data_IF_656013397753
#
_entry.id   IF_656013397753
#
_cell.length_a   1.000
_cell.length_b   1.000
_cell.length_c   1.000
_cell.angle_alpha   90.00
_cell.angle_beta   90.00
_cell.angle_gamma   90.00
#
_symmetry.space_group_name_H-M   'P 1'
#
loop_
_entity.id
_entity.type
_entity.pdbx_description
1 polymer ?
#
# COMPACT_ATOMS: atom_id res chain seq x y z
N UNK A 1 -23.83 -16.52 1.28
CA UNK A 1 -23.25 -15.71 0.27
C UNK A 1 -21.63 -16.43 -0.11
N UNK A 2 -21.97 -16.78 -1.77
CA UNK A 2 -20.68 -17.34 -2.05
C UNK A 2 -19.14 -16.40 -2.34
N UNK A 3 -18.64 -16.39 -1.90
CA UNK A 3 -17.23 -15.52 -2.08
C UNK A 3 -16.67 -16.05 -3.18
N UNK A 4 -16.67 -15.52 -4.43
CA UNK A 4 -16.24 -15.85 -5.56
C UNK A 4 -15.23 -16.35 -5.33
N UNK A 5 -15.00 -17.44 -5.94
CA UNK A 5 -13.14 -18.09 -6.17
C UNK A 5 -12.33 -17.29 -7.39
N UNK A 6 -11.61 -16.58 -6.43
CA UNK A 6 -10.52 -15.64 -7.06
C UNK A 6 -9.72 -16.86 -8.17
N UNK A 7 -10.08 -16.35 -9.62
CA UNK A 7 -9.42 -16.99 -10.45
C UNK A 7 -8.01 -16.99 -10.28
N UNK A 8 -6.80 -17.97 -10.57
CA UNK A 8 -5.76 -18.59 -10.46
C UNK A 8 -5.23 -17.38 -11.77
N UNK A 9 -4.49 -16.05 -10.77
CA UNK A 9 -3.75 -14.94 -11.96
C UNK A 9 -3.01 -15.82 -12.69
N UNK A 10 -2.91 -16.10 -13.61
CA UNK A 10 -1.60 -16.21 -14.39
C UNK A 10 -0.33 -15.58 -14.80
N UNK A 11 0.71 -15.94 -14.20
CA UNK A 11 1.94 -15.24 -14.83
C UNK A 11 2.31 -14.67 -15.67
N UNK A 12 1.55 -13.65 -16.49
CA UNK A 12 1.97 -13.49 -18.05
C UNK A 12 2.83 -12.02 -18.38
N UNK A 13 2.61 -11.32 -17.07
CA UNK A 13 3.13 -9.78 -17.73
C UNK A 13 4.85 -9.93 -16.96
N UNK A 14 6.02 -9.99 -18.28
CA UNK A 14 6.78 -9.86 -17.79
C UNK A 14 7.73 -8.26 -17.16
N UNK A 15 8.62 -8.26 -16.28
CA UNK A 15 9.50 -7.41 -15.92
C UNK A 15 11.30 -7.75 -16.71
N UNK A 16 11.75 -6.59 -17.31
CA UNK A 16 12.73 -7.01 -17.79
C UNK A 16 13.28 -5.74 -16.90
N UNK A 17 14.83 -5.92 -16.46
CA UNK A 17 15.26 -5.46 -15.80
C UNK A 17 17.03 -5.21 -15.73
N UNK A 18 17.42 -4.60 -16.10
CA UNK A 18 19.26 -4.07 -16.39
C UNK A 18 19.96 -4.19 -15.36
N UNK A 19 20.91 -5.04 -14.45
CA UNK A 19 21.44 -5.09 -13.66
C UNK A 19 23.12 -4.89 -14.11
N UNK A 20 24.43 -4.81 -13.25
CA UNK A 20 25.46 -4.79 -13.09
C UNK A 20 25.41 -6.19 -12.90
N UNK A 21 27.20 -6.74 -13.25
CA UNK A 21 27.56 -8.09 -12.77
C UNK A 21 27.88 -7.91 -11.35
N UNK A 22 27.96 -7.35 -10.57
CA UNK A 22 28.08 -7.23 -9.14
C UNK A 22 26.61 -7.22 -8.66
N UNK A 23 25.51 -6.62 -8.75
CA UNK A 23 24.21 -6.59 -8.64
C UNK A 23 23.75 -7.94 -8.54
N UNK A 24 23.72 -8.67 -9.96
CA UNK A 24 23.38 -10.18 -10.08
C UNK A 24 24.12 -10.81 -9.27
N UNK A 25 25.49 -10.68 -8.86
CA UNK A 25 25.83 -11.76 -8.27
C UNK A 25 25.55 -11.42 -6.59
N UNK A 26 25.24 -10.79 -6.15
CA UNK A 26 24.60 -10.50 -4.83
C UNK A 26 22.73 -10.64 -4.88
N UNK A 27 22.59 -10.59 -6.12
CA UNK A 27 20.88 -11.17 -5.99
C UNK A 27 21.09 -12.60 -5.79
N UNK A 28 21.91 -13.10 -6.77
CA UNK A 28 21.96 -14.78 -7.03
C UNK A 28 22.38 -15.37 -5.54
N UNK A 29 23.87 -14.70 -4.65
CA UNK A 29 24.20 -14.69 -3.20
C UNK A 29 22.85 -14.54 -2.18
N UNK A 30 22.12 -13.77 -1.82
CA UNK A 30 20.94 -13.57 -1.16
C UNK A 30 19.40 -14.85 -1.67
N UNK A 31 19.55 -14.63 -3.06
CA UNK A 31 18.60 -16.04 -3.55
C UNK A 31 19.16 -17.11 -2.63
N UNK A 32 19.83 -17.30 -3.13
CA UNK A 32 20.69 -18.73 -2.43
C UNK A 32 20.94 -19.27 -1.02
N UNK A 33 21.02 -17.86 -0.32
CA UNK A 33 21.03 -18.16 1.21
C UNK A 33 19.59 -18.29 1.33
N UNK A 34 18.33 -18.00 0.97
CA UNK A 34 17.09 -18.13 1.33
C UNK A 34 16.68 -19.44 0.61
N UNK A 35 17.19 -20.13 -0.15
CA UNK A 35 17.04 -21.31 -0.78
C UNK A 35 15.97 -20.71 -2.07
N UNK A 36 15.81 -19.90 -2.74
CA UNK A 36 14.65 -19.55 -3.50
C UNK A 36 15.82 -19.14 -5.08
N UNK A 37 14.57 -19.38 -6.05
CA UNK A 37 15.11 -18.49 -7.67
C UNK A 37 15.24 -17.54 -7.55
N UNK A 38 16.14 -16.69 -8.13
CA UNK A 38 16.37 -15.81 -8.05
C UNK A 38 15.52 -14.46 -8.39
N UNK A 39 14.10 -15.08 -9.34
CA UNK A 39 13.02 -14.73 -10.17
C UNK A 39 12.31 -14.39 -8.86
N UNK A 40 11.77 -15.21 -7.80
CA UNK A 40 11.32 -15.42 -6.82
C UNK A 40 11.62 -14.07 -6.04
N UNK A 41 12.83 -14.34 -5.35
CA UNK A 41 13.28 -13.39 -4.16
C UNK A 41 13.22 -12.08 -5.02
N UNK A 42 13.45 -11.68 -5.76
CA UNK A 42 13.33 -10.40 -6.30
C UNK A 42 11.66 -10.03 -6.14
N UNK A 43 11.25 -10.80 -7.11
CA UNK A 43 9.56 -10.50 -7.07
C UNK A 43 9.20 -10.19 -5.85
N UNK A 44 9.24 -11.61 -4.72
CA UNK A 44 8.86 -11.09 -3.62
C UNK A 44 9.49 -9.94 -2.73
N UNK A 45 10.90 -9.49 -2.92
CA UNK A 45 10.95 -8.61 -2.29
C UNK A 45 11.20 -7.17 -2.43
N UNK A 46 10.44 -7.10 -3.77
CA UNK A 46 9.93 -5.76 -4.58
C UNK A 46 8.47 -5.89 -4.55
N UNK A 47 7.54 -6.60 -3.91
CA UNK A 47 6.44 -6.72 -3.60
C UNK A 47 6.12 -6.31 -2.10
N UNK A 48 7.23 -6.45 -1.26
CA UNK A 48 7.11 -6.26 0.10
C UNK A 48 7.56 -4.89 0.21
N UNK A 49 9.01 -4.26 -0.20
CA UNK A 49 9.05 -3.09 -0.97
C UNK A 49 7.59 -2.41 -1.40
N UNK A 50 7.20 -2.81 -2.21
CA UNK A 50 6.28 -2.20 -2.77
C UNK A 50 4.91 -1.71 -1.81
N UNK A 51 4.80 -2.57 -1.28
CA UNK A 51 3.78 -2.88 0.27
C UNK A 51 3.67 -1.94 1.07
N UNK A 52 5.24 -2.08 1.65
CA UNK A 52 5.27 -1.13 2.65
C UNK A 52 5.42 0.16 1.81
N UNK A 53 5.86 0.94 0.65
CA UNK A 53 5.87 2.24 0.26
C UNK A 53 4.08 2.88 -0.07
N UNK A 54 3.39 1.99 -0.41
CA UNK A 54 1.64 2.02 -0.80
C UNK A 54 1.01 2.25 1.04
N UNK A 55 1.82 1.54 1.89
CA UNK A 55 1.03 1.27 3.19
C UNK A 55 1.29 3.04 3.91
N UNK A 56 2.68 3.33 3.33
CA UNK A 56 3.11 4.60 3.79
C UNK A 56 1.93 5.90 3.44
N UNK A 57 1.52 5.74 2.45
CA UNK A 57 0.63 6.68 1.78
C UNK A 57 -0.84 6.64 2.28
N UNK A 58 -1.42 5.43 1.93
CA UNK A 58 -2.69 4.91 2.70
C UNK A 58 -3.51 4.39 3.68
N UNK A 59 -2.45 3.89 4.37
CA UNK A 59 -2.72 3.62 5.84
C UNK A 59 -2.07 3.97 6.90
N UNK A 60 -2.97 4.59 7.54
CA UNK A 60 -3.01 4.94 9.42
C UNK A 60 -2.85 4.32 10.11
N UNK A 61 -1.58 3.82 10.69
CA UNK A 61 -1.99 2.69 11.88
C UNK A 61 -2.08 3.38 13.05
N UNK A 62 -2.84 3.23 13.86
CA UNK A 62 -3.15 4.13 15.23
C UNK A 62 -3.34 3.00 16.55
N UNK A 63 -2.36 3.57 17.49
CA UNK A 63 -1.58 2.45 18.51
C UNK A 63 -3.63 2.59 19.39
N UNK A 64 -3.93 1.88 20.22
CA UNK A 64 -5.52 1.17 20.59
C UNK A 64 -5.67 2.72 21.52
N UNK A 65 -5.38 3.56 21.94
CA UNK A 65 -6.11 4.71 22.54
C UNK A 65 -6.33 5.96 21.62
N UNK A 66 -5.51 5.92 20.37
CA UNK A 66 -5.75 6.63 19.29
C UNK A 66 -6.62 5.96 18.41
N UNK A 67 -6.96 4.63 18.23
CA UNK A 67 -7.99 3.78 17.69
C UNK A 67 -9.35 4.19 18.59
N UNK A 68 -9.39 4.08 19.88
CA UNK A 68 -10.71 4.26 20.51
C UNK A 68 -10.84 5.95 20.85
N UNK A 69 -9.99 7.25 20.51
CA UNK A 69 -10.17 8.51 20.53
C UNK A 69 -10.78 8.42 19.32
N UNK A 70 -10.43 8.04 17.38
CA UNK A 70 -10.85 7.76 16.50
C UNK A 70 -12.36 7.49 16.34
N UNK A 71 -12.36 6.20 17.15
CA UNK A 71 -14.05 6.01 17.37
C UNK A 71 -14.91 6.57 17.94
N UNK A 72 -14.76 7.37 18.92
CA UNK A 72 -15.26 8.20 20.05
C UNK A 72 -15.59 9.49 18.90
N UNK A 73 -14.71 10.07 18.15
CA UNK A 73 -14.94 10.83 17.13
C UNK A 73 -15.72 10.66 15.93
N UNK A 74 -16.06 9.66 15.44
CA UNK A 74 -17.08 9.01 14.48
C UNK A 74 -18.26 9.19 14.95
N UNK A 75 -18.78 8.35 16.18
CA UNK A 75 -19.73 8.61 16.72
C UNK A 75 -19.83 9.54 17.49
N UNK A 76 -19.60 10.76 17.27
CA UNK A 76 -19.72 11.65 17.99
C UNK A 76 -20.92 12.69 16.55
N UNK A 77 -21.71 13.55 17.26
CA UNK A 77 -22.31 13.91 16.78
C UNK A 77 -21.61 15.10 15.62
N UNK A 78 -22.18 15.57 14.87
CA UNK A 78 -21.25 16.29 13.99
C UNK A 78 -21.73 17.97 14.79
N UNK A 79 -20.89 18.54 15.06
CA UNK A 79 -20.93 20.14 15.19
C UNK A 79 -20.49 20.74 14.47
N UNK A 80 -21.74 21.92 14.37
CA UNK A 80 -22.06 22.92 13.58
C UNK A 80 -20.26 23.79 13.54
N UNK A 81 -20.25 24.21 11.87
CA UNK A 81 -18.64 24.35 11.48
C UNK A 81 -18.97 25.42 10.82
N UNK A 82 -19.48 26.82 11.33
CA UNK A 82 -19.92 28.09 10.43
C UNK A 82 -18.96 28.70 9.23
N UNK A 83 -17.38 28.47 9.72
CA UNK A 83 -16.26 29.12 8.71
C UNK A 83 -16.40 27.71 7.26
N UNK A 84 -16.65 26.10 7.94
CA UNK A 84 -16.65 25.04 6.59
C UNK A 84 -17.76 25.03 5.73
N UNK A 85 -18.78 25.82 6.64
CA UNK A 85 -20.17 25.64 5.67
C UNK A 85 -20.26 27.34 4.87
N UNK A 86 -19.74 28.23 5.07
CA UNK A 86 -19.44 29.41 3.91
C UNK A 86 -18.61 28.66 3.20
N UNK A 87 -17.55 27.54 3.35
CA UNK A 87 -15.99 27.35 2.41
C UNK A 87 -16.87 26.76 1.22
N UNK A 88 -17.83 26.02 1.75
CA UNK A 88 -18.50 24.84 0.88
C UNK A 88 -19.67 25.87 0.21
N UNK A 89 -19.97 27.02 0.25
CA UNK A 89 -20.96 27.67 -0.61
C UNK A 89 -19.66 28.69 -1.44
N UNK A 90 -18.70 28.64 -1.17
CA UNK A 90 -17.92 29.97 -1.94
C UNK A 90 -18.07 29.33 -3.55
N UNK A 91 -17.87 29.80 -4.58
CA UNK A 91 -17.64 29.26 -5.97
C UNK A 91 -15.85 28.65 -5.97
N UNK A 92 -16.43 27.39 -6.63
CA UNK A 92 -14.95 26.67 -6.81
C UNK A 92 -14.20 27.16 -7.73
N UNK A 93 -12.63 26.87 -7.28
CA UNK A 93 -11.86 26.92 -8.54
C UNK A 93 -11.90 26.93 -9.99
N UNK A 94 -12.79 25.91 -9.83
CA UNK A 94 -12.99 25.04 -11.27
C UNK A 94 -14.42 25.06 -11.75
N UNK A 95 -15.28 26.29 -11.27
CA UNK A 95 -16.63 26.68 -11.50
C UNK A 95 -16.77 28.11 -12.29
#
# INVERSE_FOLDING_TARGET
MAIAGQKPELRSEKLDLRLTPAAKQTLQRAAAAAQRSVTDFVLESALTSASEALADRDKFSLDPERWDAFLAALDAAPHPQPRLNQLLQEPGVFD
#
